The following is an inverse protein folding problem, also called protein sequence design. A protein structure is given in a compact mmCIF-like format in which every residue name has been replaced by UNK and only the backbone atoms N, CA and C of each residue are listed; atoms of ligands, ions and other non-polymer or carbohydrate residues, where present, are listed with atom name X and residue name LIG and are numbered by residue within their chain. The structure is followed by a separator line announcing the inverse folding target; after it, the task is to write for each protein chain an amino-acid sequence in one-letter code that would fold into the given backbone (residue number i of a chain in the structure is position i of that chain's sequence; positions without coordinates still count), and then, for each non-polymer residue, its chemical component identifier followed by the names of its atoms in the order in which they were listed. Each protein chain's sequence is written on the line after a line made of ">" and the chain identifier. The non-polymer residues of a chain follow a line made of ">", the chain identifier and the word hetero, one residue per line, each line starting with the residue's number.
data_IF_923544057561
#
_entry.id   IF_923544057561
#
_cell.length_a   1.000
_cell.length_b   1.000
_cell.length_c   1.000
_cell.angle_alpha   90.00
_cell.angle_beta   90.00
_cell.angle_gamma   90.00
#
_symmetry.space_group_name_H-M   'P 1'
#
loop_
_entity.id
_entity.type
_entity.pdbx_description
1 polymer ?
#
# COMPACT_ATOMS: atom_id res chain seq x y z
N UNK A 1 14.14 -2.37 -58.83
CA UNK A 1 14.43 -3.24 -57.90
C UNK A 1 15.44 -1.95 -56.86
N UNK A 2 13.95 -2.76 -55.44
CA UNK A 2 14.42 -1.70 -54.53
C UNK A 2 15.24 -2.86 -53.15
N UNK A 3 16.60 -2.58 -52.97
CA UNK A 3 16.91 -2.94 -52.37
C UNK A 3 16.74 -2.17 -50.92
N UNK A 4 16.03 -3.15 -49.65
CA UNK A 4 15.51 -2.82 -48.97
C UNK A 4 16.63 -2.47 -47.72
N UNK A 5 17.03 -1.51 -47.11
CA UNK A 5 17.75 -1.36 -46.00
C UNK A 5 16.95 -1.46 -44.46
N UNK A 6 17.77 -2.46 -44.25
CA UNK A 6 17.31 -3.46 -42.95
C UNK A 6 17.98 -1.95 -42.25
N UNK A 7 16.86 -1.55 -41.21
CA UNK A 7 16.57 -0.86 -39.71
C UNK A 7 17.26 -2.17 -39.05
N UNK A 8 18.76 -2.14 -38.07
CA UNK A 8 18.57 -1.92 -36.91
C UNK A 8 20.00 -2.33 -36.28
N UNK A 9 20.31 -1.23 -35.96
CA UNK A 9 21.99 -1.08 -34.80
C UNK A 9 21.53 -1.74 -33.70
N UNK A 10 21.91 -2.93 -33.51
CA UNK A 10 21.82 -3.22 -31.97
C UNK A 10 22.73 -2.67 -30.90
N UNK A 11 22.26 -1.51 -30.01
CA UNK A 11 22.25 -0.82 -29.68
C UNK A 11 22.62 -1.61 -28.17
N UNK A 12 23.38 -1.80 -27.17
CA UNK A 12 24.14 -2.42 -26.15
C UNK A 12 22.81 -1.60 -25.07
N UNK A 13 22.09 -1.60 -24.73
CA UNK A 13 21.39 -1.07 -23.25
C UNK A 13 21.35 -1.90 -21.92
N UNK A 14 22.40 -2.05 -22.07
CA UNK A 14 22.75 -2.38 -20.29
C UNK A 14 22.97 -1.61 -19.34
N UNK A 15 22.60 -1.38 -18.68
CA UNK A 15 23.05 0.10 -17.59
C UNK A 15 21.51 0.61 -17.37
N UNK A 16 21.30 0.74 -15.62
CA UNK A 16 20.15 1.44 -14.85
C UNK A 16 19.04 1.15 -14.54
N UNK A 17 18.78 0.15 -14.02
CA UNK A 17 17.36 0.00 -13.47
C UNK A 17 17.89 -0.21 -11.86
N UNK A 18 18.79 0.16 -11.23
CA UNK A 18 19.34 0.15 -9.90
C UNK A 18 18.56 1.17 -8.98
N UNK A 19 18.46 2.26 -9.51
CA UNK A 19 17.93 3.20 -8.80
C UNK A 19 16.93 4.15 -8.31
N UNK A 20 15.48 3.37 -9.17
CA UNK A 20 14.60 4.57 -9.65
C UNK A 20 13.26 3.95 -9.28
N UNK A 21 13.33 2.73 -8.03
CA UNK A 21 12.44 2.22 -7.44
C UNK A 21 11.51 2.79 -5.90
N UNK A 22 12.47 3.65 -5.28
CA UNK A 22 12.17 3.95 -4.50
C UNK A 22 11.50 5.78 -4.40
N UNK A 23 11.25 6.09 -5.86
CA UNK A 23 11.01 7.82 -5.82
C UNK A 23 9.84 7.39 -6.33
N UNK A 24 8.70 6.54 -6.25
CA UNK A 24 7.30 6.32 -7.29
C UNK A 24 6.04 6.62 -6.57
N UNK A 25 6.04 6.25 -4.79
CA UNK A 25 5.31 6.27 -4.23
C UNK A 25 4.90 7.56 -3.60
N UNK A 26 5.52 9.16 -3.84
CA UNK A 26 5.30 10.31 -4.20
C UNK A 26 3.62 10.66 -4.69
N UNK A 27 2.42 10.15 -4.25
CA UNK A 27 1.36 10.25 -4.97
C UNK A 27 0.44 11.39 -3.96
N UNK A 28 0.89 12.48 -4.18
CA UNK A 28 -0.04 13.83 -3.96
C UNK A 28 -0.48 13.68 -2.28
N UNK A 29 0.55 13.99 -1.81
CA UNK A 29 -0.17 14.62 -0.22
C UNK A 29 -0.31 16.50 -0.72
N UNK A 30 -0.60 17.55 -0.28
CA UNK A 30 -0.47 19.16 -0.41
C UNK A 30 0.84 18.97 0.38
N UNK A 31 1.58 20.01 -0.33
CA UNK A 31 3.02 20.91 0.53
C UNK A 31 3.28 21.41 1.46
N UNK A 32 2.54 20.96 2.65
CA UNK A 32 2.19 21.56 4.03
C UNK A 32 3.14 20.90 4.88
N UNK A 33 3.64 19.90 4.42
CA UNK A 33 4.40 18.79 5.80
C UNK A 33 6.15 18.91 5.49
N UNK A 34 6.27 19.85 5.18
CA UNK A 34 8.57 20.59 5.08
C UNK A 34 8.49 20.80 6.72
N UNK A 35 8.55 20.00 7.69
CA UNK A 35 8.59 19.76 9.33
C UNK A 35 9.04 18.48 9.51
N UNK A 36 10.61 18.66 9.96
CA UNK A 36 11.08 17.72 10.64
C UNK A 36 10.60 17.71 12.19
N UNK A 37 10.57 17.33 13.88
CA UNK A 37 11.61 15.75 13.16
C UNK A 37 10.03 14.97 13.47
N UNK A 38 9.67 13.93 12.42
CA UNK A 38 8.69 13.44 12.33
C UNK A 38 7.82 12.46 12.85
N UNK A 39 9.02 11.65 14.20
CA UNK A 39 8.82 10.57 14.84
C UNK A 39 7.35 10.53 15.62
N UNK A 40 7.10 11.64 16.55
CA UNK A 40 6.44 11.35 17.27
C UNK A 40 5.10 11.68 16.55
N UNK A 41 4.63 12.06 15.67
CA UNK A 41 3.48 12.35 15.14
C UNK A 41 2.76 11.32 14.21
N UNK A 42 4.07 10.31 13.98
CA UNK A 42 3.84 9.50 13.37
C UNK A 42 3.67 7.91 14.05
N UNK A 43 4.24 8.01 15.24
CA UNK A 43 4.01 7.17 16.22
C UNK A 43 2.89 7.50 17.30
N UNK A 44 2.01 8.51 17.10
CA UNK A 44 0.96 8.62 17.63
C UNK A 44 -0.16 8.33 16.47
N UNK A 45 -0.07 8.36 15.09
CA UNK A 45 -0.84 8.41 14.19
C UNK A 45 -0.91 6.76 14.35
N UNK A 46 0.03 5.93 14.26
CA UNK A 46 0.40 4.41 14.51
C UNK A 46 -0.43 3.88 15.78
N UNK A 47 -0.15 4.31 16.96
CA UNK A 47 -0.85 4.17 18.07
C UNK A 47 -2.43 4.11 18.15
N UNK A 48 -2.85 5.55 17.40
CA UNK A 48 -4.60 5.36 16.84
C UNK A 48 -4.95 4.56 16.46
N UNK A 49 -3.81 4.57 14.81
CA UNK A 49 -4.54 2.88 13.94
C UNK A 49 -4.37 1.63 14.88
N UNK A 50 -3.66 1.47 15.32
CA UNK A 50 -3.63 -0.04 16.05
C UNK A 50 -4.47 -0.29 17.15
N UNK A 51 -5.20 1.00 18.42
CA UNK A 51 -6.05 0.89 18.62
C UNK A 51 -7.24 0.96 18.48
N UNK A 52 -7.81 1.70 16.67
CA UNK A 52 -8.74 1.58 16.18
C UNK A 52 -9.00 -0.19 15.33
N UNK A 53 -7.62 -0.82 15.34
CA UNK A 53 -8.00 -2.12 15.17
C UNK A 53 -8.26 -3.01 16.10
N UNK A 54 -7.69 -2.63 17.34
CA UNK A 54 -8.00 -3.67 18.44
C UNK A 54 -9.58 -3.30 18.78
N UNK A 55 -10.10 -2.19 18.98
CA UNK A 55 -11.82 -2.02 19.06
C UNK A 55 -12.21 -2.72 17.55
N UNK A 56 -12.35 -2.89 16.93
CA UNK A 56 -12.51 -3.99 15.33
C UNK A 56 -12.29 -5.46 15.61
N UNK A 57 -11.79 -5.64 16.30
CA UNK A 57 -11.14 -6.89 16.00
C UNK A 57 -9.38 -7.15 16.95
N UNK A 58 -9.34 -7.78 17.95
CA UNK A 58 -8.02 -8.04 18.62
C UNK A 58 -6.69 -8.55 17.82
N UNK A 59 -7.50 -9.66 17.10
CA UNK A 59 -6.57 -10.62 16.29
C UNK A 59 -5.89 -9.66 15.11
N UNK A 60 -7.12 -9.03 14.69
CA UNK A 60 -6.45 -8.04 13.57
C UNK A 60 -5.10 -7.15 14.07
N UNK A 61 -5.80 -6.73 15.28
CA UNK A 61 -4.29 -5.34 15.65
C UNK A 61 -2.89 -6.47 16.07
N UNK A 62 -3.17 -7.35 16.31
CA UNK A 62 -2.09 -8.16 16.88
C UNK A 62 -1.38 -8.64 15.26
N UNK A 63 -2.29 -8.75 14.06
CA UNK A 63 -2.00 -9.56 13.23
C UNK A 63 -0.81 -8.35 12.37
N UNK A 64 -1.69 -6.92 12.46
CA UNK A 64 -1.12 -5.87 12.07
C UNK A 64 0.28 -5.96 12.76
N UNK A 65 0.60 -5.60 13.69
CA UNK A 65 2.16 -5.32 15.05
C UNK A 65 2.77 -6.49 14.38
N UNK A 66 2.53 -7.70 14.14
CA UNK A 66 2.98 -9.16 13.55
C UNK A 66 3.93 -8.59 12.36
N UNK A 67 3.22 -8.58 11.18
CA UNK A 67 3.16 -8.06 9.93
C UNK A 67 4.06 -6.89 9.58
N UNK A 68 3.98 -5.74 10.42
CA UNK A 68 4.72 -4.18 10.52
C UNK A 68 6.18 -4.25 11.23
N UNK A 69 5.54 -5.50 12.13
CA UNK A 69 7.65 -5.93 12.40
C UNK A 69 8.77 -6.55 11.72
N UNK A 70 7.68 -7.46 10.76
CA UNK A 70 8.43 -8.06 10.04
C UNK A 70 9.26 -7.28 8.81
N UNK A 71 8.30 -6.66 8.40
CA UNK A 71 8.81 -5.31 7.58
C UNK A 71 9.90 -4.73 7.69
N UNK A 72 9.73 -4.27 9.13
CA UNK A 72 10.56 -3.17 9.77
C UNK A 72 12.18 -3.83 9.92
N UNK A 73 11.96 -5.49 10.25
CA UNK A 73 13.02 -6.19 10.39
C UNK A 73 13.83 -6.95 8.76
N UNK A 74 12.90 -6.76 7.80
CA UNK A 74 13.25 -7.30 6.75
C UNK A 74 14.19 -5.71 5.82
N UNK A 75 13.53 -4.71 6.28
CA UNK A 75 13.60 -3.53 5.54
C UNK A 75 15.21 -3.46 6.67
N UNK A 76 15.51 -3.49 7.82
CA UNK A 76 16.84 -3.29 8.34
C UNK A 76 17.82 -4.19 7.65
N UNK A 77 17.42 -5.55 6.86
CA UNK A 77 18.38 -6.40 6.90
C UNK A 77 18.67 -6.15 5.27
N UNK A 78 17.85 -5.75 4.52
CA UNK A 78 17.95 -5.22 3.06
C UNK A 78 19.16 -3.98 3.14
N UNK A 79 18.62 -3.39 3.91
CA UNK A 79 20.06 -2.31 4.30
C UNK A 79 21.40 -2.42 4.41
N UNK A 80 21.59 -3.29 5.08
CA UNK A 80 22.44 -3.95 6.04
C UNK A 80 23.41 -4.74 4.91
N UNK A 81 22.51 -5.70 4.01
CA UNK A 81 23.02 -6.33 2.58
C UNK A 81 23.48 -5.30 1.43
N UNK A 82 22.57 -4.68 1.51
CA UNK A 82 23.39 -3.11 0.64
C UNK A 82 24.59 -2.78 0.54
N UNK A 83 24.55 -2.44 2.35
CA UNK A 83 25.81 -1.70 2.12
C UNK A 83 27.17 -2.01 2.54
N UNK A 84 26.92 -4.13 2.82
CA UNK A 84 27.73 -4.65 2.55
C UNK A 84 28.52 -5.16 1.33
N UNK A 85 26.96 -5.16 0.47
CA UNK A 85 27.61 -5.20 -1.19
C UNK A 85 28.31 -3.72 -1.82
N UNK A 86 27.98 -2.88 -1.70
CA UNK A 86 28.20 -1.47 -1.71
C UNK A 86 30.01 -1.57 -1.15
N UNK A 87 30.57 -1.87 -0.08
CA UNK A 87 31.65 -1.93 0.51
C UNK A 87 32.31 -3.29 0.20
N UNK A 88 31.81 -4.08 -0.46
CA UNK A 88 32.69 -5.23 -1.10
C UNK A 88 33.41 -4.97 -2.19
N UNK A 89 34.69 -5.05 -2.26
CA UNK A 89 35.43 -4.95 -3.40
C UNK A 89 35.25 -6.20 -4.26
N UNK A 90 35.51 -5.96 -5.91
CA UNK A 90 35.11 -6.58 -7.18
C UNK A 90 35.15 -8.54 -6.97
N UNK A 91 36.35 -8.57 -6.42
CA UNK A 91 36.38 -9.93 -6.04
C UNK A 91 35.30 -10.71 -5.23
N UNK A 92 34.68 -10.05 -4.23
CA UNK A 92 34.05 -10.37 -2.76
C UNK A 92 32.59 -9.99 -3.08
N UNK A 93 32.27 -9.39 -4.27
CA UNK A 93 30.89 -9.22 -4.86
C UNK A 93 30.30 -10.03 -5.06
N UNK A 94 30.83 -11.09 -5.82
CA UNK A 94 29.76 -12.41 -6.29
C UNK A 94 29.57 -13.51 -5.02
N UNK A 95 30.85 -13.49 -3.66
CA UNK A 95 29.80 -13.82 -2.48
C UNK A 95 28.99 -13.15 -2.07
N UNK A 96 28.67 -12.13 -1.94
CA UNK A 96 27.63 -11.00 -1.05
C UNK A 96 26.49 -11.03 -2.05
N UNK A 97 26.55 -11.39 -3.07
CA UNK A 97 25.12 -10.40 -4.23
C UNK A 97 24.08 -12.05 -3.44
N UNK A 98 24.50 -12.87 -3.56
CA UNK A 98 23.37 -14.07 -3.30
C UNK A 98 22.30 -13.47 -1.67
N UNK A 99 23.79 -12.83 -0.35
CA UNK A 99 23.05 -12.15 0.37
C UNK A 99 22.06 -11.40 0.10
N UNK A 100 22.38 -10.44 -0.58
CA UNK A 100 21.76 -9.35 -1.48
C UNK A 100 19.89 -9.90 -1.72
N UNK A 101 20.49 -10.53 -3.15
CA UNK A 101 19.26 -11.07 -3.50
C UNK A 101 17.96 -12.01 -2.10
N UNK A 102 18.70 -12.39 -1.66
CA UNK A 102 18.21 -13.17 -0.35
C UNK A 102 16.75 -11.76 0.83
N UNK A 103 18.37 -11.05 0.83
CA UNK A 103 17.34 -9.72 2.03
C UNK A 103 16.39 -8.78 0.75
N UNK A 104 16.39 -8.72 -0.79
CA UNK A 104 15.50 -8.48 -1.48
C UNK A 104 13.86 -9.12 -1.29
N UNK A 105 14.26 -10.61 -1.68
CA UNK A 105 13.09 -11.23 -1.62
C UNK A 105 12.32 -11.51 -0.24
N UNK A 106 13.11 -11.10 0.75
CA UNK A 106 12.70 -11.10 2.31
C UNK A 106 11.63 -10.16 2.43
N UNK A 107 12.29 -8.89 1.95
CA UNK A 107 11.70 -7.39 2.02
C UNK A 107 10.37 -7.52 1.09
N UNK A 108 10.47 -7.99 -0.18
CA UNK A 108 9.08 -8.35 -1.19
C UNK A 108 8.32 -8.96 -0.17
N UNK A 109 8.67 -10.18 0.29
CA UNK A 109 7.56 -11.05 0.88
C UNK A 109 7.00 -10.39 2.04
N UNK A 110 7.67 -9.70 3.12
CA UNK A 110 6.88 -9.03 3.90
C UNK A 110 6.64 -8.11 3.36
N UNK A 111 6.67 -7.51 2.69
CA UNK A 111 6.15 -6.35 2.34
C UNK A 111 4.77 -6.55 1.71
N UNK A 112 4.45 -8.06 1.13
CA UNK A 112 3.65 -8.53 -0.10
C UNK A 112 2.59 -8.40 1.16
N UNK A 113 2.95 -9.46 2.26
CA UNK A 113 2.28 -9.93 3.37
C UNK A 113 1.59 -8.96 4.29
N UNK A 114 2.23 -7.61 4.35
CA UNK A 114 1.70 -6.36 4.85
C UNK A 114 0.60 -5.97 4.20
N UNK A 115 0.79 -6.03 2.98
CA UNK A 115 -0.21 -4.99 1.91
C UNK A 115 -1.91 -5.53 1.45
N UNK A 116 -1.58 -7.51 2.12
CA UNK A 116 -2.19 -7.64 1.55
C UNK A 116 -3.19 -7.86 2.82
N UNK A 117 -2.52 -7.71 4.06
CA UNK A 117 -3.84 -7.45 5.40
C UNK A 117 -4.53 -6.16 5.30
N UNK A 118 -3.77 -5.11 4.35
CA UNK A 118 -4.19 -3.83 4.64
C UNK A 118 -5.76 -3.92 3.36
N UNK A 119 -5.33 -4.56 2.38
CA UNK A 119 -6.23 -4.51 0.96
C UNK A 119 -7.82 -5.86 1.85
N UNK A 120 -7.17 -6.63 2.32
CA UNK A 120 -8.37 -7.01 3.00
C UNK A 120 -9.26 -6.62 3.82
N UNK A 121 -8.81 -5.80 5.21
CA UNK A 121 -9.06 -5.21 5.66
C UNK A 121 -9.89 -3.84 5.12
N UNK A 122 -9.51 -3.25 4.01
CA UNK A 122 -10.65 -2.53 3.64
C UNK A 122 -11.30 -2.84 2.51
N UNK A 123 -11.42 -3.95 1.63
CA UNK A 123 -12.47 -4.47 1.25
C UNK A 123 -13.37 -5.26 2.43
N UNK A 124 -13.40 -5.76 3.57
CA UNK A 124 -14.48 -5.72 4.40
C UNK A 124 -14.91 -4.28 4.92
N UNK A 125 -13.83 -3.40 4.92
CA UNK A 125 -14.85 -1.95 5.32
C UNK A 125 -15.25 -1.20 4.10
N UNK A 126 -15.20 -1.55 3.29
CA UNK A 126 -16.00 -1.02 1.96
C UNK A 126 -17.19 -2.23 1.65
N UNK A 127 -17.28 -3.05 2.16
CA UNK A 127 -18.58 -3.93 2.06
C UNK A 127 -19.57 -3.72 3.05
N UNK A 128 -18.98 -2.79 4.09
CA UNK A 128 -19.98 -2.74 5.53
C UNK A 128 -20.56 -1.38 5.07
N UNK A 129 -19.84 -0.37 4.49
CA UNK A 129 -20.58 1.00 3.81
C UNK A 129 -21.45 0.21 2.67
N UNK A 130 -21.00 -0.73 1.82
CA UNK A 130 -22.54 -0.79 0.45
C UNK A 130 -23.35 -1.29 0.95
N UNK A 131 -23.55 -2.02 2.30
CA UNK A 131 -24.61 -2.82 2.85
C UNK A 131 -25.08 -1.45 3.65
N UNK A 132 -24.42 -0.81 4.22
CA UNK A 132 -24.79 0.57 4.90
C UNK A 132 -25.70 1.59 4.21
N UNK A 133 -25.00 1.51 2.51
CA UNK A 133 -26.03 2.80 1.96
C UNK A 133 -26.75 1.90 1.34
N UNK A 134 -26.78 0.59 0.97
CA UNK A 134 -27.91 0.05 0.60
C UNK A 134 -28.93 0.07 1.58
N UNK A 135 -29.27 -0.07 2.80
CA UNK A 135 -29.92 0.00 3.96
C UNK A 135 -30.10 1.71 4.26
N UNK A 136 -29.80 2.56 4.10
CA UNK A 136 -30.07 3.97 3.32
C UNK A 136 -30.98 4.17 2.27
N UNK A 137 -30.64 4.00 1.27
CA UNK A 137 -31.31 3.79 0.30
C UNK A 137 -32.91 3.05 -0.21
N UNK A 138 -33.26 2.19 0.81
CA UNK A 138 -34.07 1.71 0.90
C UNK A 138 -35.20 1.93 1.91
N UNK A 139 -34.52 2.94 2.48
CA UNK A 139 -35.36 3.62 4.01
C UNK A 139 -35.89 4.81 3.27
N UNK A 140 -35.02 5.10 2.51
CA UNK A 140 -35.39 6.67 1.68
C UNK A 140 -36.35 6.26 0.43
N UNK A 141 -36.08 5.48 -0.08
CA UNK A 141 -37.62 5.14 -1.06
C UNK A 141 -38.91 4.64 0.03
N UNK A 142 -38.71 4.24 0.99
CA UNK A 142 -39.78 3.84 1.90
C UNK A 142 -40.48 5.33 2.22
N UNK A 143 -39.74 6.51 2.66
CA UNK A 143 -40.10 7.66 2.88
C UNK A 143 -40.73 8.61 1.75
N UNK A 144 -40.29 8.22 0.53
CA UNK A 144 -40.32 8.43 -0.62
C UNK A 144 -42.03 8.51 -0.74
N UNK A 145 -42.30 6.85 -0.67
CA UNK A 145 -43.87 5.95 -0.79
C UNK A 145 -44.52 6.60 0.21
N UNK A 146 -44.05 6.98 1.23
CA UNK A 146 -44.91 7.22 2.38
C UNK A 146 -45.48 8.51 2.14
N UNK A 147 -44.58 9.52 1.95
CA UNK A 147 -44.69 10.76 1.34
C UNK A 147 -45.98 11.14 0.51
N UNK A 148 -45.32 10.29 -1.00
CA UNK A 148 -46.29 10.69 -2.22
C UNK A 148 -47.81 9.78 -1.77
N UNK A 149 -47.77 8.81 -0.47
CA UNK A 149 -49.31 8.00 -0.23
C UNK A 149 -50.00 9.95 0.46
N UNK A 150 -49.16 10.04 1.47
CA UNK A 150 -49.89 11.33 2.34
C UNK A 150 -50.22 12.51 1.46
N UNK A 151 -49.42 12.83 0.07
CA UNK A 151 -49.68 14.05 -0.82
C UNK A 151 -51.42 13.42 -1.50
N UNK A 152 -51.35 12.23 -1.80
CA UNK A 152 -52.17 12.08 -2.80
C UNK A 152 -53.75 12.46 -1.41
N UNK A 153 -53.85 12.18 -0.40
CA UNK A 153 -54.90 12.04 0.57
C UNK A 153 -55.25 13.43 0.86
N UNK A 154 -54.02 14.35 0.61
CA UNK A 154 -54.43 15.57 0.99
C UNK A 154 -55.08 16.39 -0.49
N UNK A 155 -55.37 15.57 -1.47
CA UNK A 155 -56.00 16.33 -2.48
C UNK A 155 -57.48 16.77 -2.34
N UNK A 156 -57.86 17.42 -3.14
CA UNK A 156 -59.05 17.93 -3.25
C UNK A 156 -59.43 16.92 -4.76
N UNK A 157 -61.01 16.25 -4.48
CA UNK A 157 -61.09 16.11 -5.78
C UNK A 157 -61.33 17.12 -6.70
#
# INVERSE_FOLDING_TARGET
>A
MEGKIGTRRAVSRAILIGAFLVASLSVGVPAALTQGPSGDADDERERAFVEALRREDPSSADRYVTLRDARRQAIATLQKAQTQYGAAGPELRSLVIRQLQDAQRQYAKSSLAFLDFLDARDRRTLARYQDEIARLTKLLEEHARVRAELEKQLRPE
#
